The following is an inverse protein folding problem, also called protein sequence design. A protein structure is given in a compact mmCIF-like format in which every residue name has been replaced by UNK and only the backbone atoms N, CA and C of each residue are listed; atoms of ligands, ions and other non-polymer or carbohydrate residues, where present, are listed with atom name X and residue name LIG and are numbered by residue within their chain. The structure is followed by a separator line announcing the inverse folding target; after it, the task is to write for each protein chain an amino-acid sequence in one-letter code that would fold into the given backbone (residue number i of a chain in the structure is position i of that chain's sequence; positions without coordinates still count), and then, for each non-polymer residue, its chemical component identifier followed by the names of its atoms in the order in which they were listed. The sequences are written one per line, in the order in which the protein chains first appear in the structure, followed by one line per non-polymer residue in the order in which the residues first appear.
data_IF_494389804502
#
_entry.id   IF_494389804502
#
_cell.length_a   1.000
_cell.length_b   1.000
_cell.length_c   1.000
_cell.angle_alpha   90.00
_cell.angle_beta   90.00
_cell.angle_gamma   90.00
#
_symmetry.space_group_name_H-M   'P 1'
#
loop_
_entity.id
_entity.type
_entity.pdbx_description
1 polymer ?
#
# COMPACT_ATOMS: atom_id res chain seq x y z
N UNK A 1 1.59 10.12 2.96
CA UNK A 1 2.19 9.68 2.01
C UNK A 1 1.08 8.97 1.19
N UNK A 2 1.14 8.80 0.00
CA UNK A 2 -0.03 8.29 -1.02
C UNK A 2 1.05 7.69 -2.03
N UNK A 3 1.02 6.50 -2.37
CA UNK A 3 2.38 5.79 -2.87
C UNK A 3 1.11 4.71 -3.54
N UNK A 4 1.48 4.28 -5.21
CA UNK A 4 1.31 3.21 -6.19
C UNK A 4 1.67 1.63 -5.90
N UNK A 5 0.52 0.95 -5.72
CA UNK A 5 0.71 -0.39 -5.17
C UNK A 5 1.56 -1.32 -6.26
N UNK A 6 3.17 -1.65 -6.13
CA UNK A 6 3.34 -2.20 -7.24
C UNK A 6 4.20 -3.38 -7.07
N UNK A 7 4.52 -4.34 -5.22
CA UNK A 7 5.20 -5.18 -5.21
C UNK A 7 4.03 -5.72 -4.67
N UNK A 8 3.76 -7.46 -5.02
CA UNK A 8 2.94 -8.23 -4.98
C UNK A 8 2.90 -8.79 -3.15
N UNK A 9 3.90 -8.99 -2.46
CA UNK A 9 4.29 -9.00 -1.05
C UNK A 9 4.66 -7.64 -0.25
N UNK A 10 4.15 -6.88 -1.00
CA UNK A 10 3.95 -5.37 0.28
C UNK A 10 5.37 -4.96 0.42
N UNK A 11 6.93 -5.71 -0.23
CA UNK A 11 7.62 -5.12 -0.18
C UNK A 11 7.69 -3.56 -0.53
N UNK A 12 6.96 -3.35 -1.35
CA UNK A 12 7.10 -1.30 -1.83
C UNK A 12 7.14 -0.71 -0.20
N UNK A 13 5.95 -1.45 0.40
CA UNK A 13 5.34 -0.26 1.67
C UNK A 13 6.97 -0.56 2.43
N UNK A 14 7.37 -1.62 2.13
CA UNK A 14 8.74 -2.04 3.47
C UNK A 14 9.84 -0.55 3.31
N UNK A 15 10.15 -0.76 1.55
CA UNK A 15 11.62 0.45 1.31
C UNK A 15 11.03 1.65 1.41
N UNK A 16 9.81 1.90 1.13
CA UNK A 16 9.05 3.75 1.13
C UNK A 16 9.25 3.52 2.55
N UNK A 17 8.62 2.92 3.50
CA UNK A 17 8.69 3.23 4.78
C UNK A 17 10.57 3.42 5.26
N UNK A 18 11.60 2.51 4.76
CA UNK A 18 12.87 2.69 5.20
C UNK A 18 13.65 3.70 3.73
N UNK A 19 12.99 4.21 2.86
CA UNK A 19 13.49 6.17 2.71
C UNK A 19 13.09 7.13 3.15
N UNK A 20 12.36 6.40 3.76
CA UNK A 20 11.56 7.91 4.68
C UNK A 20 12.27 7.71 6.06
N UNK A 21 13.09 7.07 6.46
CA UNK A 21 13.68 6.62 7.63
C UNK A 21 14.68 6.96 8.04
N UNK A 22 15.46 6.53 6.23
CA UNK A 22 16.60 6.74 6.48
C UNK A 22 17.65 7.66 5.48
N UNK A 23 17.15 7.89 4.37
CA UNK A 23 17.25 8.82 3.18
C UNK A 23 16.62 9.99 3.23
N UNK A 24 15.42 10.28 4.06
CA UNK A 24 14.77 11.74 4.02
C UNK A 24 15.12 12.43 5.14
N UNK A 25 15.36 13.86 5.69
CA UNK A 25 15.69 14.40 6.56
C UNK A 25 14.32 15.51 6.45
N UNK A 26 13.85 15.90 7.56
CA UNK A 26 13.86 15.31 8.91
C UNK A 26 13.64 13.56 8.66
N UNK A 27 13.85 12.34 9.60
CA UNK A 27 13.18 11.10 8.94
C UNK A 27 12.09 11.22 9.79
N UNK A 28 11.37 9.83 9.05
CA UNK A 28 9.63 10.03 9.67
C UNK A 28 9.89 8.52 8.94
N UNK A 29 9.09 8.33 10.67
CA UNK A 29 8.30 6.77 10.66
C UNK A 29 7.01 6.96 9.81
N UNK A 30 6.53 5.78 8.81
CA UNK A 30 5.61 6.06 7.89
C UNK A 30 4.56 5.05 8.82
N UNK A 31 3.44 4.86 9.08
CA UNK A 31 2.21 3.84 9.66
C UNK A 31 1.70 3.27 8.69
N UNK A 32 2.06 2.21 8.08
CA UNK A 32 1.60 1.88 6.93
C UNK A 32 -0.32 1.22 7.05
N UNK A 33 -0.56 1.58 6.61
CA UNK A 33 -2.15 1.05 6.66
C UNK A 33 -2.42 -0.07 5.93
N UNK A 34 -2.86 -1.24 6.77
CA UNK A 34 -3.18 -2.76 5.99
C UNK A 34 -4.31 -2.83 5.88
N UNK A 35 -4.64 -3.83 5.05
CA UNK A 35 -6.24 -4.76 4.79
C UNK A 35 -6.50 -5.23 5.90
N UNK A 36 -8.08 -5.60 6.50
CA UNK A 36 -8.40 -6.67 7.12
C UNK A 36 -7.52 -7.98 7.43
N UNK A 37 -8.10 -8.40 5.98
CA UNK A 37 -7.32 -9.83 5.74
C UNK A 37 -5.56 -10.19 6.40
N UNK A 38 -5.12 -9.00 6.02
CA UNK A 38 -3.47 -9.14 6.41
C UNK A 38 -3.78 -9.94 8.06
N UNK A 39 -4.28 -9.14 8.93
CA UNK A 39 -4.38 -9.11 10.35
C UNK A 39 -5.00 -10.59 10.67
N UNK A 40 -5.66 -11.51 9.54
CA UNK A 40 -6.15 -12.26 10.00
C UNK A 40 -5.04 -13.63 9.68
N UNK A 41 -4.17 -12.95 8.64
CA UNK A 41 -3.33 -13.75 8.02
C UNK A 41 -2.12 -14.28 9.62
N UNK A 42 -1.99 -16.09 9.30
CA UNK A 42 -1.14 -16.27 10.65
C UNK A 42 1.01 -16.16 10.34
N UNK A 43 1.56 -15.29 11.35
CA UNK A 43 2.85 -15.14 11.28
C UNK A 43 2.60 -13.09 10.52
N UNK A 44 2.00 -12.89 9.76
CA UNK A 44 1.76 -11.76 9.08
C UNK A 44 0.86 -10.54 10.22
N UNK A 45 -0.34 -11.14 10.30
CA UNK A 45 -1.16 -10.00 11.34
C UNK A 45 0.40 -9.66 12.45
N UNK A 46 0.77 -10.75 13.05
CA UNK A 46 2.06 -10.30 14.56
C UNK A 46 2.60 -9.29 13.78
N UNK A 47 3.33 -10.11 12.40
CA UNK A 47 5.00 -9.35 12.05
C UNK A 47 4.25 -7.70 11.51
N UNK A 48 3.38 -7.61 11.05
CA UNK A 48 3.11 -6.18 10.63
C UNK A 48 2.41 -5.41 12.22
N UNK A 49 1.66 -5.59 12.67
CA UNK A 49 1.56 -5.15 14.06
C UNK A 49 3.17 -4.49 14.70
N UNK A 50 3.61 -5.44 14.64
CA UNK A 50 5.36 -5.29 15.47
C UNK A 50 6.21 -4.10 14.57
N UNK A 51 5.96 -4.25 13.40
CA UNK A 51 6.49 -3.18 12.66
C UNK A 51 5.84 -1.69 12.75
N UNK A 52 4.62 -1.62 13.00
CA UNK A 52 3.60 -0.03 13.51
C UNK A 52 2.98 -0.19 12.57
N UNK A 53 2.44 -1.43 11.29
CA UNK A 53 1.34 -1.28 10.53
C UNK A 53 0.14 -1.25 11.36
N UNK A 54 -1.14 -0.63 10.83
CA UNK A 54 -2.37 -0.28 11.26
C UNK A 54 -3.58 -0.39 10.40
N UNK A 55 -4.54 -0.97 11.22
CA UNK A 55 -5.66 -1.75 10.20
C UNK A 55 -6.07 -0.13 9.28
N UNK A 56 -6.20 -0.04 8.05
CA UNK A 56 -6.41 0.57 7.06
C UNK A 56 -8.19 0.62 7.47
N UNK A 57 -8.62 1.46 8.30
CA UNK A 57 -9.61 2.45 8.49
C UNK A 57 -9.29 3.93 8.80
N UNK A 58 -10.52 4.49 8.33
CA UNK A 58 -10.66 5.56 8.18
C UNK A 58 -10.44 6.59 9.84
N UNK A 59 -11.50 5.79 11.09
CA UNK A 59 -11.13 5.98 12.45
C UNK A 59 -9.70 6.09 12.52
N UNK A 60 -8.59 4.64 12.46
CA UNK A 60 -7.71 4.59 12.74
C UNK A 60 -6.61 5.81 12.19
N UNK A 61 -6.95 6.19 10.70
CA UNK A 61 -5.30 7.06 9.92
C UNK A 61 -6.52 8.25 10.93
N UNK A 62 -7.57 8.71 10.65
CA UNK A 62 -7.70 10.20 11.18
C UNK A 62 -7.00 10.77 12.69
N UNK A 63 -6.86 9.10 13.74
CA UNK A 63 -6.09 9.43 15.31
C UNK A 63 -4.86 9.19 14.86
N UNK A 64 -4.37 8.94 13.85
CA UNK A 64 -3.26 8.67 13.98
C UNK A 64 -2.00 10.15 13.59
N UNK A 65 -2.94 10.97 12.09
CA UNK A 65 -2.82 12.28 11.91
C UNK A 65 -2.82 13.17 12.68
N UNK A 66 -4.25 13.19 13.23
CA UNK A 66 -4.39 13.77 14.89
C UNK A 66 -3.17 13.94 15.68
N UNK A 67 -2.29 12.68 16.35
CA UNK A 67 -1.26 12.56 16.58
C UNK A 67 -0.25 13.28 16.23
N UNK A 68 0.00 13.91 14.81
CA UNK A 68 0.85 13.98 13.90
C UNK A 68 1.73 13.28 13.31
N UNK A 69 1.33 11.95 13.73
CA UNK A 69 2.21 10.93 12.63
C UNK A 69 2.03 10.97 11.27
N UNK A 70 2.60 10.22 10.45
CA UNK A 70 2.94 9.81 9.40
C UNK A 70 1.93 9.03 8.59
N UNK A 71 1.23 8.89 7.85
CA UNK A 71 0.48 7.56 7.43
C UNK A 71 0.74 7.13 6.02
N UNK A 72 1.03 6.31 5.54
CA UNK A 72 1.29 5.85 3.97
C UNK A 72 0.18 4.89 3.88
N UNK A 73 -0.56 5.21 2.66
CA UNK A 73 -1.58 4.57 2.22
C UNK A 73 -1.57 3.96 0.58
N UNK A 74 -1.68 2.92 0.07
CA UNK A 74 -2.13 2.32 -1.40
C UNK A 74 -3.54 2.32 -2.19
N UNK A 75 -3.72 3.51 -2.74
CA UNK A 75 -5.30 4.02 -2.71
C UNK A 75 -5.41 2.93 -4.02
N UNK A 76 -4.25 1.78 -4.62
CA UNK A 76 -4.88 0.64 -5.38
C UNK A 76 -5.43 -0.39 -4.73
N UNK A 77 -5.20 -0.61 -3.19
CA UNK A 77 -5.58 -1.73 -2.21
C UNK A 77 -4.90 -3.11 -2.82
N UNK A 78 -5.83 -4.09 -2.85
CA UNK A 78 -5.40 -5.36 -3.64
C UNK A 78 -5.25 -5.66 -4.58
N UNK A 79 -6.34 -4.53 -5.86
CA UNK A 79 -5.58 -4.59 -7.08
C UNK A 79 -4.44 -4.30 -7.60
N UNK A 80 -3.93 -3.07 -6.63
CA UNK A 80 -2.22 -2.96 -6.75
C UNK A 80 -1.57 -4.14 -6.63
N UNK A 81 -1.37 -4.44 -5.71
CA UNK A 81 -0.47 -5.58 -5.21
C UNK A 81 -1.16 -7.76 -6.22
N UNK A 82 -2.23 -7.28 -6.74
CA UNK A 82 -2.42 -8.37 -7.20
C UNK A 82 -2.35 -8.60 -8.91
N UNK A 83 -1.52 -7.87 -9.34
CA UNK A 83 -1.30 -7.29 -10.77
C UNK A 83 -0.85 -8.93 -11.66
N UNK A 84 -1.12 -9.13 -12.33
CA UNK A 84 -0.21 -10.51 -13.10
C UNK A 84 0.43 -9.33 -14.46
N UNK A 85 1.54 -10.30 -14.87
CA UNK A 85 3.13 -9.38 -15.95
C UNK A 85 2.07 -8.72 -17.03
N UNK A 86 0.72 -9.04 -17.62
CA UNK A 86 0.13 -7.70 -18.90
C UNK A 86 -0.09 -6.41 -18.00
N UNK A 87 0.03 -6.27 -16.99
CA UNK A 87 -0.90 -5.57 -16.09
C UNK A 87 0.27 -4.59 -15.34
N UNK A 88 1.73 -5.15 -15.58
CA UNK A 88 3.14 -4.56 -14.93
C UNK A 88 3.14 -3.28 -15.34
N UNK A 89 3.55 -1.97 -14.16
CA UNK A 89 4.07 -0.31 -15.29
C UNK A 89 2.31 0.06 -14.89
N UNK A 90 1.19 -0.67 -14.79
CA UNK A 90 -0.07 0.41 -15.08
C UNK A 90 -0.78 0.37 -13.42
N UNK A 91 -0.90 1.74 -13.36
CA UNK A 91 -2.09 1.69 -12.17
C UNK A 91 -3.16 1.35 -12.22
N UNK A 92 -3.53 0.40 -11.37
CA UNK A 92 -5.28 0.35 -11.04
C UNK A 92 -5.46 1.58 -10.45
N UNK A 93 -7.28 1.21 -10.49
CA UNK A 93 -7.88 2.84 -9.80
C UNK A 93 -7.93 3.09 -8.64
N UNK A 94 -7.56 4.20 -8.37
CA UNK A 94 -7.74 4.56 -6.99
C UNK A 94 -9.18 4.68 -6.17
N UNK A 95 -8.97 4.22 -5.11
CA UNK A 95 -10.72 4.75 -4.48
C UNK A 95 -10.15 6.11 -3.61
N UNK A 96 -10.92 6.86 -3.36
CA UNK A 96 -10.91 8.23 -3.28
C UNK A 96 -10.87 8.37 -1.62
N UNK A 97 -10.79 7.21 -0.63
CA UNK A 97 -10.48 7.28 0.73
C UNK A 97 -9.90 8.17 0.99
N UNK A 98 -8.62 7.79 0.78
CA UNK A 98 -7.28 8.53 1.33
C UNK A 98 -7.91 10.35 1.15
N UNK A 99 -8.38 10.63 -0.04
CA UNK A 99 -8.72 12.17 -0.68
C UNK A 99 -9.49 12.72 0.97
N UNK A 100 -10.33 12.09 0.97
CA UNK A 100 -11.59 11.76 1.73
C UNK A 100 -11.13 12.51 3.65
N UNK A 101 -10.15 11.51 3.49
CA UNK A 101 -9.25 11.74 5.21
C UNK A 101 -8.12 12.85 4.99
N UNK A 102 -7.73 13.56 4.11
CA UNK A 102 -6.64 14.47 3.54
C UNK A 102 -7.59 15.69 4.21
N UNK A 103 -8.99 15.41 3.41
CA UNK A 103 -9.60 16.88 3.57
C UNK A 103 -9.74 16.80 4.58
N UNK A 104 -10.41 15.94 5.49
CA UNK A 104 -11.19 15.83 6.94
C UNK A 104 -9.85 16.04 8.19
N UNK A 105 -9.22 15.76 7.63
CA UNK A 105 -7.57 15.87 8.69
C UNK A 105 -6.74 17.07 8.19
N UNK A 106 -6.86 17.96 7.07
CA UNK A 106 -6.58 19.25 6.78
C UNK A 106 -5.22 18.97 6.51
N UNK A 107 -4.63 17.69 6.29
CA UNK A 107 -3.06 17.47 6.04
C UNK A 107 -2.68 17.45 4.68
N UNK A 108 -1.73 17.97 4.22
CA UNK A 108 -0.67 17.50 3.29
C UNK A 108 -0.92 16.08 2.68
N UNK A 109 -0.84 15.82 1.22
CA UNK A 109 -0.87 14.73 0.62
C UNK A 109 0.48 14.49 -0.30
N UNK A 110 1.14 13.69 -0.01
CA UNK A 110 2.71 13.55 -0.22
C UNK A 110 2.58 12.35 -1.43
N UNK A 111 2.58 12.25 -2.59
CA UNK A 111 2.48 11.70 -3.69
C UNK A 111 4.03 10.59 -4.08
N UNK A 112 4.09 9.23 -3.77
CA UNK A 112 5.13 8.71 -4.20
C UNK A 112 4.98 8.00 -4.93
N UNK A 113 5.53 7.53 -6.04
CA UNK A 113 5.63 6.50 -7.65
C UNK A 113 6.68 5.71 -7.13
N UNK A 114 6.43 3.92 -7.08
CA UNK A 114 7.37 3.13 -6.54
C UNK A 114 7.34 2.19 -8.04
N UNK A 115 8.56 2.21 -8.59
CA UNK A 115 8.58 1.72 -9.69
C UNK A 115 9.56 0.57 -9.69
N UNK A 116 9.23 -0.90 -10.42
CA UNK A 116 9.78 -1.88 -10.83
C UNK A 116 9.84 -3.06 -9.68
N UNK A 117 8.98 -2.48 -8.71
CA UNK A 117 8.60 -3.82 -7.21
C UNK A 117 7.98 -4.93 -7.93
N UNK A 118 7.57 -4.49 -8.64
CA UNK A 118 6.71 -6.29 -9.73
C UNK A 118 7.64 -7.06 -9.85
N UNK A 119 8.31 -6.96 -10.74
CA UNK A 119 9.34 -7.55 -11.06
C UNK A 119 10.20 -8.75 -9.78
N UNK A 120 10.20 -8.09 -9.06
CA UNK A 120 10.73 -8.62 -7.54
C UNK A 120 9.74 -10.37 -7.39
N UNK A 121 8.61 -10.35 -7.60
CA UNK A 121 7.50 -11.11 -7.56
C UNK A 121 6.87 -11.25 -9.15
N UNK A 122 7.49 -12.20 -10.21
CA UNK A 122 6.36 -11.92 -11.11
C UNK A 122 5.25 -13.14 -11.11
N UNK A 123 4.05 -12.56 -11.13
CA UNK A 123 3.02 -13.50 -11.45
C UNK A 123 2.36 -13.83 -12.41
N UNK A 124 2.46 -15.15 -12.79
CA UNK A 124 1.64 -15.02 -14.10
C UNK A 124 0.16 -15.19 -14.16
N UNK A 125 -0.25 -15.63 -13.54
CA UNK A 125 -1.43 -15.96 -13.02
C UNK A 125 -2.19 -16.02 -12.19
N UNK A 126 -3.42 -15.36 -12.19
CA UNK A 126 -4.80 -14.77 -11.29
C UNK A 126 -5.94 -15.88 -10.49
N UNK A 127 -5.56 -16.92 -9.99
CA UNK A 127 -6.31 -18.07 -9.60
C UNK A 127 -7.64 -17.79 -8.56
N UNK A 128 -8.59 -17.11 -9.15
CA UNK A 128 -9.30 -16.36 -8.92
C UNK A 128 -10.76 -17.35 -7.70
N UNK A 129 -10.84 -18.73 -8.47
CA UNK A 129 -11.54 -19.64 -8.21
C UNK A 129 -11.02 -20.31 -6.98
N UNK A 130 -9.64 -20.49 -6.37
CA UNK A 130 -9.12 -21.12 -5.79
C UNK A 130 -9.19 -19.94 -4.16
N UNK A 131 -8.97 -18.60 -4.63
CA UNK A 131 -8.40 -17.42 -4.00
C UNK A 131 -10.33 -16.85 -3.29
N UNK A 132 -11.10 -17.84 -4.04
CA UNK A 132 -12.81 -17.41 -3.63
C UNK A 132 -12.75 -18.50 -2.20
N UNK A 133 -12.44 -19.70 -2.59
CA UNK A 133 -12.86 -20.77 -1.57
C UNK A 133 -11.92 -20.24 -0.63
N UNK A 134 -10.91 -20.00 -0.52
CA UNK A 134 -10.21 -19.97 1.12
C UNK A 134 -10.76 -18.36 1.63
N UNK A 135 -11.55 -17.75 0.88
CA UNK A 135 -11.54 -16.39 1.47
C UNK A 135 -10.60 -15.20 1.07
N UNK A 136 -9.89 -15.58 0.48
CA UNK A 136 -8.88 -14.45 0.12
C UNK A 136 -8.97 -13.66 -1.25
N UNK A 137 -8.87 -12.31 -1.01
CA UNK A 137 -9.00 -11.05 -2.31
C UNK A 137 -8.89 -11.79 -3.35
N UNK A 138 -7.21 -12.17 -3.71
CA UNK A 138 -6.50 -12.74 -4.58
C UNK A 138 -5.44 -13.33 -4.30
N UNK A 139 -5.35 -14.89 -5.10
CA UNK A 139 -4.34 -15.90 -5.19
C UNK A 139 -3.18 -15.78 -5.99
N UNK A 140 -1.86 -14.56 -6.46
CA UNK A 140 -1.77 -14.47 -7.65
C UNK A 140 -0.40 -15.79 -7.13
N UNK A 141 -0.13 -16.64 -8.60
CA UNK A 141 0.52 -17.45 -9.38
C UNK A 141 1.60 -17.46 -9.64
N UNK A 142 3.04 -17.53 -8.84
CA UNK A 142 4.57 -17.03 -9.50
C UNK A 142 5.32 -18.64 -9.85
N UNK A 143 5.57 -18.55 -11.04
CA UNK A 143 6.93 -19.91 -11.46
C UNK A 143 7.66 -20.02 -10.10
N UNK A 144 7.84 -18.72 -9.35
CA UNK A 144 8.75 -19.41 -8.53
C UNK A 144 8.69 -20.05 -7.20
N UNK A 145 7.35 -19.90 -6.82
CA UNK A 145 7.00 -21.18 -6.04
C UNK A 145 7.04 -22.47 -6.27
N UNK A 146 7.66 -22.35 -7.25
CA UNK A 146 8.08 -24.38 -7.85
C UNK A 146 9.12 -24.24 -7.22
N UNK A 147 9.80 -23.53 -5.75
CA UNK A 147 11.08 -23.64 -5.53
C UNK A 147 10.46 -23.38 -3.84
N UNK A 148 9.25 -24.24 -3.39
CA UNK A 148 8.90 -24.06 -2.08
C UNK A 148 9.20 -22.85 -1.28
N UNK A 149 10.12 -22.71 -0.10
CA UNK A 149 9.98 -21.85 0.64
C UNK A 149 11.01 -20.86 -0.08
N UNK A 150 12.22 -20.93 -0.89
CA UNK A 150 12.69 -20.24 -1.64
C UNK A 150 11.75 -19.16 -2.44
N UNK A 151 11.08 -19.33 -3.17
CA UNK A 151 10.43 -19.12 -3.96
C UNK A 151 9.41 -17.38 -3.05
N UNK A 152 9.66 -17.47 -1.80
CA UNK A 152 9.40 -16.11 -1.05
C UNK A 152 10.74 -15.15 -0.92
N UNK A 153 11.56 -15.90 -1.83
CA UNK A 153 12.96 -14.40 -1.49
C UNK A 153 12.33 -13.86 -3.21
N UNK A 154 12.88 -12.28 -2.72
CA UNK A 154 12.58 -11.80 -3.99
C UNK A 154 13.38 -11.83 -4.98
N UNK A 155 13.05 -11.65 -6.25
CA UNK A 155 14.28 -11.44 -7.17
C UNK A 155 14.50 -10.45 -7.28
N UNK A 156 16.37 -10.10 -7.61
CA UNK A 156 16.85 -8.31 -7.71
C UNK A 156 16.18 -8.51 -9.28
N UNK A 157 15.76 -7.01 -8.49
CA UNK A 157 15.10 -6.25 -9.43
C UNK A 157 15.57 -4.55 -9.06
N UNK A 158 15.78 -3.69 -9.78
CA UNK A 158 15.96 -2.54 -9.80
C UNK A 158 14.00 -1.83 -8.97
N UNK A 159 14.33 -1.23 -8.07
CA UNK A 159 13.27 -0.44 -7.62
C UNK A 159 13.66 0.97 -7.51
N UNK A 160 12.77 1.37 -8.26
CA UNK A 160 13.20 3.20 -7.70
C UNK A 160 11.63 3.68 -7.23
N UNK A 161 11.98 4.70 -6.03
CA UNK A 161 10.78 5.49 -5.19
C UNK A 161 11.15 6.94 -5.88
N UNK A 162 10.05 7.27 -6.62
CA UNK A 162 10.27 9.00 -6.51
C UNK A 162 9.04 9.54 -5.62
N UNK A 163 9.60 10.63 -5.09
CA UNK A 163 8.90 11.83 -4.14
C UNK A 163 8.55 12.80 -4.87
N UNK A 164 7.22 13.22 -4.63
CA UNK A 164 6.63 14.08 -5.43
C UNK A 164 6.58 15.36 -4.42
N UNK A 165 5.77 16.61 -5.47
CA UNK A 165 5.99 17.71 -3.98
C UNK A 165 4.44 17.66 -3.30
N UNK A 166 4.77 17.94 -1.91
CA UNK A 166 3.46 18.15 -1.17
C UNK A 166 2.23 18.69 -1.68
N UNK A 167 1.13 18.19 -1.86
CA UNK A 167 -0.23 18.55 -2.15
C UNK A 167 -1.02 19.04 -1.26
N UNK A 168 -1.62 20.47 -0.77
CA UNK A 168 -2.03 20.92 0.14
C UNK A 168 -3.89 20.61 0.08
N UNK A 169 -4.38 20.10 0.57
CA UNK A 169 -6.24 20.27 0.21
C UNK A 169 -6.94 21.58 0.62
N UNK A 170 -7.57 22.28 -0.23
CA UNK A 170 -8.74 22.76 -0.37
C UNK A 170 -9.08 23.26 0.99
N UNK A 171 -9.07 24.68 1.58
CA UNK A 171 -8.97 24.85 3.26
C UNK A 171 -10.72 25.12 3.16
N UNK A 172 -11.58 25.28 2.29
CA UNK A 172 -12.70 25.52 2.33
C UNK A 172 -13.60 24.26 2.05
N UNK A 173 -13.14 23.13 2.08
CA UNK A 173 -13.54 22.09 1.56
C UNK A 173 -13.05 20.90 2.66
N UNK A 174 -14.33 20.28 3.69
CA UNK A 174 -14.21 19.26 4.39
C UNK A 174 -14.60 18.28 4.17
N UNK A 175 -14.27 16.95 4.40
CA UNK A 175 -14.22 15.51 3.79
C UNK A 175 -15.56 14.75 3.91
N UNK A 176 -16.70 15.78 4.76
CA UNK A 176 -17.92 15.13 5.31
C UNK A 176 -18.79 15.55 4.18
N UNK A 177 -18.86 16.89 3.40
CA UNK A 177 -20.10 17.54 2.51
C UNK A 177 -19.92 16.36 0.92
N UNK A 178 -18.91 15.68 0.54
CA UNK A 178 -18.81 15.23 -0.60
C UNK A 178 -19.36 13.44 -0.71
N UNK A 179 -20.41 12.86 0.41
CA UNK A 179 -20.75 12.41 0.38
C UNK A 179 -21.72 11.69 -0.91
N UNK A 180 -22.37 13.15 -1.35
CA UNK A 180 -23.76 13.20 -2.05
C UNK A 180 -23.49 13.10 -3.63
N UNK A 181 -22.13 13.60 -3.90
CA UNK A 181 -21.86 13.95 -5.21
C UNK A 181 -20.86 13.18 -5.71
N UNK A 182 -20.58 12.22 -5.96
CA UNK A 182 -19.79 11.06 -6.53
C UNK A 182 -20.18 9.85 -6.65
#
# INVERSE_FOLDING_TARGET
VVANHSGQIAIDGLLVGLAFGLDIYPPRILRGMIERFVTNLPFLGTWTAETGAVLGDRQNCLQLLKRGESVLVFPEGVDGVAKSTPDYYKLQKFTKGFFRIALSAQVEILPVAVIGAEETYPYVYQAKGIAKKLGLPALPLSPSMLLGPLGFLPLPSPIDIYIGKPIKPPSDLHGEEQDQDI
#
